data_IF_387769511779
#
_entry.id   IF_387769511779
#
_cell.length_a   1.000
_cell.length_b   1.000
_cell.length_c   1.000
_cell.angle_alpha   90.00
_cell.angle_beta   90.00
_cell.angle_gamma   90.00
#
_symmetry.space_group_name_H-M   'P 1'
#
loop_
_entity.id
_entity.type
_entity.pdbx_description
1 polymer ?
#
# COMPACT_ATOMS: atom_id res chain seq x y z
N UNK A 1 -10.99 31.70 -19.27
CA UNK A 1 -11.62 30.64 -18.94
C UNK A 1 -11.27 29.59 -19.04
N UNK A 2 -10.56 28.82 -18.35
CA UNK A 2 -9.89 27.57 -18.84
C UNK A 2 -10.69 26.56 -18.93
N UNK A 3 -11.04 25.41 -19.58
CA UNK A 3 -12.08 24.29 -19.75
C UNK A 3 -11.36 23.39 -18.50
N UNK A 4 -12.13 22.95 -18.04
CA UNK A 4 -12.35 21.86 -17.25
C UNK A 4 -12.45 20.24 -17.88
N UNK A 5 -11.25 19.54 -17.84
CA UNK A 5 -11.57 18.51 -18.20
C UNK A 5 -12.55 17.51 -18.27
N UNK A 6 -13.34 17.01 -19.04
CA UNK A 6 -14.79 15.75 -18.56
C UNK A 6 -13.86 14.65 -18.62
N UNK A 7 -14.48 13.75 -17.24
CA UNK A 7 -13.93 12.42 -17.01
C UNK A 7 -14.26 11.37 -17.62
N UNK A 8 -14.32 11.43 -18.79
CA UNK A 8 -14.28 10.48 -19.81
C UNK A 8 -13.30 9.98 -20.58
N UNK A 9 -11.89 10.52 -20.59
CA UNK A 9 -11.00 10.05 -20.94
C UNK A 9 -10.19 9.41 -20.11
N UNK A 10 -10.45 8.04 -19.83
CA UNK A 10 -9.80 7.43 -18.99
C UNK A 10 -8.83 6.72 -19.99
N UNK A 11 -7.36 6.97 -19.71
CA UNK A 11 -6.15 6.95 -20.40
C UNK A 11 -6.08 5.50 -20.52
N UNK A 12 -7.07 4.41 -20.90
CA UNK A 12 -7.64 2.32 -21.10
C UNK A 12 -7.41 2.17 -22.11
N UNK A 13 -7.19 3.18 -23.20
CA UNK A 13 -6.80 3.07 -24.44
C UNK A 13 -5.41 2.51 -24.95
N UNK A 14 -4.82 1.55 -24.93
CA UNK A 14 -3.87 0.95 -24.86
C UNK A 14 -2.99 1.08 -26.56
N UNK A 15 -3.02 2.25 -26.93
CA UNK A 15 -1.92 2.55 -28.23
C UNK A 15 -0.98 3.37 -27.58
N UNK A 16 -0.04 2.85 -27.41
CA UNK A 16 1.46 3.11 -27.10
C UNK A 16 1.94 3.59 -28.12
N UNK A 17 2.17 4.87 -28.58
CA UNK A 17 2.90 5.05 -29.43
C UNK A 17 4.41 4.53 -29.12
N UNK A 18 5.00 4.12 -30.34
CA UNK A 18 6.41 3.56 -30.53
C UNK A 18 7.28 4.46 -30.19
N UNK A 19 7.96 5.05 -28.95
CA UNK A 19 8.70 6.13 -29.01
C UNK A 19 9.83 6.28 -30.41
N UNK A 20 9.80 7.09 -30.75
CA UNK A 20 11.12 7.58 -31.69
C UNK A 20 12.40 7.06 -31.18
N UNK A 21 12.92 5.89 -31.55
CA UNK A 21 14.04 5.76 -31.25
C UNK A 21 15.21 6.35 -31.68
N UNK A 22 15.53 7.49 -31.28
CA UNK A 22 16.36 8.52 -31.31
C UNK A 22 17.68 7.80 -30.88
N UNK A 23 18.56 7.21 -32.08
CA UNK A 23 19.25 6.57 -31.80
C UNK A 23 20.45 7.50 -31.11
N UNK A 24 20.39 7.67 -29.37
CA UNK A 24 21.87 8.30 -28.43
C UNK A 24 22.99 7.17 -28.92
N UNK A 25 23.22 7.69 -30.04
CA UNK A 25 24.76 7.23 -30.30
C UNK A 25 25.57 6.96 -29.05
N UNK A 26 25.66 6.25 -28.23
CA UNK A 26 26.30 6.11 -27.27
C UNK A 26 27.94 6.21 -27.59
N UNK A 27 28.39 7.76 -27.42
CA UNK A 27 29.04 7.97 -27.54
C UNK A 27 29.95 7.89 -25.60
N UNK A 28 30.84 6.25 -25.52
CA UNK A 28 30.99 5.90 -24.91
C UNK A 28 32.50 6.21 -23.99
N UNK A 29 31.59 7.22 -23.57
CA UNK A 29 32.22 8.53 -22.48
C UNK A 29 33.47 6.79 -21.22
N UNK A 30 34.21 7.07 -21.55
CA UNK A 30 35.04 6.59 -20.84
C UNK A 30 35.08 6.65 -19.59
N UNK A 31 34.73 5.62 -18.78
CA UNK A 31 34.31 5.45 -17.38
C UNK A 31 34.84 6.41 -15.86
N UNK A 32 36.09 7.03 -16.64
CA UNK A 32 36.69 7.74 -15.92
C UNK A 32 36.57 9.49 -16.82
N UNK A 33 35.72 9.56 -17.93
CA UNK A 33 35.78 11.09 -18.35
C UNK A 33 34.63 11.70 -17.44
N UNK A 34 34.55 12.63 -16.35
CA UNK A 34 34.12 13.47 -15.73
C UNK A 34 34.76 13.00 -14.13
N UNK A 35 35.27 12.39 -14.15
CA UNK A 35 36.22 12.04 -12.30
C UNK A 35 36.99 13.79 -12.58
N UNK A 36 37.37 14.44 -11.20
CA UNK A 36 37.64 15.23 -11.03
C UNK A 36 39.44 14.95 -11.13
N UNK A 37 39.70 13.69 -10.50
CA UNK A 37 40.88 13.11 -10.86
C UNK A 37 41.40 12.81 -12.40
N UNK A 38 40.79 12.89 -13.40
CA UNK A 38 40.84 12.60 -14.72
C UNK A 38 40.82 13.66 -15.08
N UNK A 39 40.61 14.63 -15.28
CA UNK A 39 41.52 16.80 -15.14
C UNK A 39 42.07 17.16 -14.73
N UNK A 40 42.63 16.54 -13.60
CA UNK A 40 43.70 16.78 -12.48
C UNK A 40 45.03 16.12 -13.18
N UNK A 41 45.06 14.82 -13.50
CA UNK A 41 45.71 13.99 -14.52
C UNK A 41 46.36 14.15 -15.75
N UNK A 42 45.46 14.72 -16.13
CA UNK A 42 45.37 15.68 -17.58
C UNK A 42 46.06 16.68 -17.81
N UNK A 43 45.28 17.93 -16.42
CA UNK A 43 46.30 19.07 -16.83
C UNK A 43 47.84 18.85 -16.38
N UNK A 44 47.87 18.22 -15.19
CA UNK A 44 49.43 17.90 -15.02
C UNK A 44 50.01 17.54 -15.57
N UNK A 45 49.75 16.39 -16.61
CA UNK A 45 50.47 16.01 -17.91
C UNK A 45 50.82 16.59 -18.30
N UNK A 46 49.64 17.64 -19.08
CA UNK A 46 50.00 18.88 -19.93
C UNK A 46 51.08 20.19 -19.39
N UNK A 47 50.80 20.11 -18.55
CA UNK A 47 51.67 21.28 -17.57
C UNK A 47 53.12 21.02 -17.31
N UNK A 48 53.40 19.86 -16.67
CA UNK A 48 54.20 19.34 -16.19
C UNK A 48 54.88 17.81 -16.26
N UNK A 49 54.65 17.24 -17.56
CA UNK A 49 55.27 15.85 -17.84
C UNK A 49 56.44 15.54 -17.12
N UNK A 50 57.63 16.50 -17.06
CA UNK A 50 58.81 16.42 -16.93
C UNK A 50 58.76 15.95 -15.46
N UNK A 51 58.13 16.18 -14.43
CA UNK A 51 58.22 16.42 -12.90
C UNK A 51 57.40 15.37 -12.14
N UNK A 52 56.43 14.52 -13.35
CA UNK A 52 55.59 12.94 -12.59
C UNK A 52 57.47 12.17 -12.53
N UNK A 53 58.05 12.57 -11.99
CA UNK A 53 58.94 11.34 -11.18
C UNK A 53 58.42 10.66 -9.79
N UNK A 54 58.51 9.58 -9.54
CA UNK A 54 57.67 8.62 -9.14
C UNK A 54 56.67 9.04 -7.95
N UNK A 55 57.43 10.33 -7.27
CA UNK A 55 56.44 10.91 -6.05
C UNK A 55 55.24 11.39 -6.42
N UNK A 56 55.32 12.59 -7.09
CA UNK A 56 54.15 13.08 -7.39
C UNK A 56 53.06 12.07 -8.28
N UNK A 57 53.29 11.28 -8.80
CA UNK A 57 52.32 10.07 -9.32
C UNK A 57 52.01 9.41 -8.34
N UNK A 58 53.02 8.70 -7.06
CA UNK A 58 52.76 8.23 -6.08
C UNK A 58 51.61 8.97 -4.89
N UNK A 59 51.97 10.35 -4.66
CA UNK A 59 51.06 10.95 -3.83
C UNK A 59 49.40 11.30 -4.61
N UNK A 60 49.46 11.79 -6.23
CA UNK A 60 48.29 11.72 -6.46
C UNK A 60 47.31 9.88 -6.79
N UNK A 61 48.07 9.20 -7.06
CA UNK A 61 47.46 7.88 -6.60
C UNK A 61 46.86 7.19 -4.67
N UNK A 62 47.84 8.17 -4.24
CA UNK A 62 47.55 7.76 -2.89
C UNK A 62 46.32 8.74 -2.40
N UNK A 63 46.17 9.72 -2.97
CA UNK A 63 45.14 10.88 -2.88
C UNK A 63 43.99 10.20 -3.12
N UNK A 64 43.93 9.67 -4.48
CA UNK A 64 43.06 9.07 -5.05
C UNK A 64 42.52 7.67 -4.52
N UNK A 65 43.23 7.02 -4.02
CA UNK A 65 42.98 5.57 -2.80
C UNK A 65 42.36 5.96 -1.95
N UNK A 66 42.79 6.96 -1.06
CA UNK A 66 42.37 7.93 -0.28
C UNK A 66 40.38 7.93 -0.54
N UNK A 67 40.07 9.25 -1.41
CA UNK A 67 38.46 9.12 -1.77
C UNK A 67 38.26 8.47 -1.99
N UNK A 68 39.13 7.64 -3.17
CA UNK A 68 37.92 6.31 -3.02
C UNK A 68 37.75 5.32 -1.92
N UNK A 69 38.51 5.30 -0.79
CA UNK A 69 38.47 4.48 0.49
C UNK A 69 37.05 5.17 0.54
N UNK A 70 36.75 6.47 1.21
CA UNK A 70 36.15 7.53 1.73
C UNK A 70 34.56 6.87 1.13
N UNK A 71 34.67 7.28 -0.10
CA UNK A 71 32.85 6.90 -1.24
C UNK A 71 32.71 5.31 -0.80
N UNK A 72 33.82 4.78 -0.94
CA UNK A 72 33.37 3.82 -0.49
C UNK A 72 32.90 3.07 1.06
N UNK A 73 33.39 3.72 1.88
CA UNK A 73 32.80 3.78 3.28
C UNK A 73 31.44 4.26 3.00
N UNK A 74 31.00 5.76 2.57
CA UNK A 74 30.45 6.68 2.63
C UNK A 74 28.88 6.05 1.66
N UNK A 75 29.05 5.02 0.99
CA UNK A 75 28.12 4.42 -0.01
C UNK A 75 27.93 2.95 0.62
N UNK A 76 28.97 2.19 2.06
CA UNK A 76 28.32 1.23 2.33
C UNK A 76 27.80 1.59 3.88
N UNK A 77 27.52 3.28 4.23
CA UNK A 77 27.28 3.45 5.08
C UNK A 77 26.11 3.50 4.70
N UNK A 78 25.18 4.36 3.72
CA UNK A 78 23.83 4.51 3.03
C UNK A 78 23.38 3.48 2.75
N UNK A 79 23.99 2.28 2.19
CA UNK A 79 23.57 1.24 1.91
C UNK A 79 23.10 0.49 2.74
N UNK A 80 23.79 0.65 4.62
CA UNK A 80 23.30 -0.10 5.38
C UNK A 80 22.34 0.45 6.02
N UNK A 81 22.39 2.49 5.89
CA UNK A 81 21.33 2.81 6.14
C UNK A 81 19.72 2.71 5.67
N UNK A 82 19.53 2.58 4.21
CA UNK A 82 18.93 2.02 3.21
C UNK A 82 18.24 0.82 3.86
N UNK A 83 18.92 0.23 3.84
CA UNK A 83 18.28 -1.36 4.31
C UNK A 83 17.66 -1.77 5.25
N UNK A 84 18.41 -0.94 6.90
CA UNK A 84 17.50 -0.35 7.95
C UNK A 84 16.09 0.06 7.71
N UNK A 85 16.39 0.87 6.73
CA UNK A 85 15.03 1.66 7.04
C UNK A 85 13.94 1.04 5.90
N UNK A 86 14.04 0.02 4.82
CA UNK A 86 13.34 -0.62 4.30
C UNK A 86 12.86 -1.87 5.12
N UNK A 87 13.95 -2.45 6.20
CA UNK A 87 13.52 -3.39 7.06
C UNK A 87 12.05 -2.95 7.74
N UNK A 88 12.31 -1.96 8.33
CA UNK A 88 11.64 -1.25 9.56
C UNK A 88 10.05 -0.77 8.73
N UNK A 89 10.33 -0.24 7.56
CA UNK A 89 9.40 0.21 6.85
C UNK A 89 8.35 -0.97 6.13
N UNK A 90 9.13 -2.35 5.78
CA UNK A 90 8.19 -3.49 6.18
C UNK A 90 7.52 -4.31 7.14
N UNK A 91 8.16 -3.98 8.18
CA UNK A 91 7.69 -4.03 9.61
C UNK A 91 6.47 -3.56 10.23
N UNK A 92 6.24 -2.21 9.88
CA UNK A 92 5.26 -1.28 9.64
C UNK A 92 4.42 -1.42 9.22
N UNK A 93 4.53 -1.78 7.51
CA UNK A 93 3.32 -2.24 6.74
C UNK A 93 2.76 -3.40 7.26
N UNK A 94 3.91 -4.46 7.44
CA UNK A 94 3.19 -6.08 8.35
C UNK A 94 1.92 -5.48 10.11
N UNK A 95 2.79 -4.53 10.64
CA UNK A 95 2.28 -4.23 11.39
C UNK A 95 0.60 -3.90 11.44
N UNK A 96 0.16 -2.70 10.17
CA UNK A 96 -0.95 -2.12 9.64
C UNK A 96 -1.98 -3.63 8.43
N UNK A 97 -1.31 -4.54 8.25
CA UNK A 97 -1.83 -5.19 7.16
C UNK A 97 -2.59 -5.94 8.60
N UNK A 98 -1.78 -6.35 9.72
CA UNK A 98 -2.22 -7.49 10.80
C UNK A 98 -3.62 -6.62 11.23
N UNK A 99 -3.35 -5.21 11.60
CA UNK A 99 -3.93 -4.30 12.28
C UNK A 99 -5.54 -4.01 11.44
N UNK A 100 -5.33 -3.98 9.69
CA UNK A 100 -6.23 -3.99 8.87
C UNK A 100 -7.25 -5.20 9.22
N UNK A 101 -6.33 -6.43 8.93
CA UNK A 101 -7.41 -7.70 8.81
C UNK A 101 -8.14 -7.34 10.27
N UNK A 102 -7.82 -7.58 11.23
CA UNK A 102 -8.20 -7.44 12.48
C UNK A 102 -9.65 -6.96 12.40
N UNK A 103 -9.26 -5.49 12.07
CA UNK A 103 -10.39 -4.31 11.79
C UNK A 103 -11.38 -4.93 10.87
N UNK A 104 -11.31 -5.12 9.65
CA UNK A 104 -12.10 -6.06 8.71
C UNK A 104 -13.31 -7.17 9.00
N UNK A 105 -12.31 -7.94 10.33
CA UNK A 105 -13.33 -9.05 10.82
C UNK A 105 -13.96 -8.79 11.78
N UNK A 106 -13.46 -7.58 12.36
CA UNK A 106 -14.42 -6.91 13.69
C UNK A 106 -15.91 -6.23 12.91
N UNK A 107 -15.88 -5.68 11.54
CA UNK A 107 -16.61 -4.54 11.02
C UNK A 107 -17.43 -5.33 10.82
N UNK A 108 -16.89 -6.56 10.00
CA UNK A 108 -17.82 -7.80 9.25
C UNK A 108 -18.90 -8.52 9.91
N UNK A 109 -18.24 -8.87 11.44
CA UNK A 109 -18.71 -9.62 12.51
C UNK A 109 -19.99 -8.63 13.01
N UNK A 110 -19.78 -7.75 13.08
CA UNK A 110 -20.79 -6.54 13.43
C UNK A 110 -21.70 -6.39 12.43
N UNK A 111 -21.54 -6.64 11.59
CA UNK A 111 -22.21 -6.54 9.73
C UNK A 111 -23.80 -7.22 10.06
N UNK A 112 -22.40 -8.55 9.94
CA UNK A 112 -23.36 -10.11 10.13
C UNK A 112 -24.44 -9.88 11.31
N UNK A 113 -24.16 -9.36 12.33
CA UNK A 113 -25.02 -9.32 13.49
C UNK A 113 -25.75 -8.59 13.51
N UNK A 114 -25.86 -7.16 12.59
CA UNK A 114 -26.62 -6.20 12.12
C UNK A 114 -27.73 -6.96 11.11
N UNK A 115 -27.02 -7.62 10.19
CA UNK A 115 -27.69 -8.22 8.85
C UNK A 115 -29.37 -9.45 10.11
N UNK A 116 -28.25 -10.25 10.67
CA UNK A 116 -29.43 -11.17 11.71
C UNK A 116 -30.60 -10.33 12.20
N UNK A 117 -29.96 -9.59 12.72
CA UNK A 117 -30.82 -8.63 13.95
C UNK A 117 -32.11 -7.91 13.05
N UNK A 118 -31.80 -7.29 12.05
CA UNK A 118 -32.97 -6.96 11.06
C UNK A 118 -33.81 -7.93 10.28
N UNK A 119 -33.15 -8.92 9.96
CA UNK A 119 -33.71 -10.59 9.36
C UNK A 119 -34.91 -10.93 10.24
N UNK A 120 -34.23 -10.72 11.75
CA UNK A 120 -35.46 -11.37 12.62
C UNK A 120 -36.27 -10.90 12.84
N UNK A 121 -36.85 -9.41 12.73
CA UNK A 121 -37.35 -8.32 13.29
C UNK A 121 -38.36 -8.21 11.68
N UNK A 122 -38.24 -8.15 10.58
CA UNK A 122 -38.67 -8.17 9.54
C UNK A 122 -39.46 -9.22 9.63
N UNK A 123 -38.60 -10.70 9.51
CA UNK A 123 -39.73 -11.89 9.50
C UNK A 123 -40.47 -12.42 10.58
N UNK A 124 -40.18 -11.40 12.06
CA UNK A 124 -40.74 -11.79 12.76
C UNK A 124 -42.23 -10.93 12.91
N UNK A 125 -41.92 -9.73 12.11
CA UNK A 125 -43.17 -9.18 11.79
C UNK A 125 -44.05 -9.34 10.68
N UNK A 126 -43.49 -10.09 10.01
CA UNK A 126 -44.38 -10.59 8.88
C UNK A 126 -45.37 -12.17 9.57
N UNK A 127 -44.08 -12.78 10.26
CA UNK A 127 -45.28 -13.86 10.94
C UNK A 127 -46.49 -12.99 11.99
N UNK A 128 -45.92 -11.95 12.80
CA UNK A 128 -47.30 -11.31 13.35
C UNK A 128 -48.72 -11.00 12.93
N UNK A 129 -48.28 -10.17 11.22
CA UNK A 129 -49.28 -10.17 10.28
C UNK A 129 -50.04 -11.09 9.82
N UNK A 130 -49.58 -12.24 9.33
CA UNK A 130 -50.38 -13.48 8.88
C UNK A 130 -51.21 -13.92 10.49
N UNK A 131 -50.66 -14.48 11.63
CA UNK A 131 -51.00 -14.29 12.66
C UNK A 131 -52.31 -13.39 12.53
N UNK A 132 -52.33 -12.14 12.56
CA UNK A 132 -53.82 -11.68 12.45
C UNK A 132 -54.39 -11.66 11.43
N UNK A 133 -53.95 -12.05 10.33
CA UNK A 133 -54.94 -12.48 9.25
C UNK A 133 -55.65 -13.86 9.54
N UNK A 134 -55.08 -14.79 9.57
CA UNK A 134 -55.27 -15.93 10.50
C UNK A 134 -56.75 -15.82 11.59
N UNK A 135 -56.54 -14.67 12.41
CA UNK A 135 -57.57 -14.68 13.27
C UNK A 135 -58.52 -13.78 12.69
N UNK A 136 -58.22 -12.93 11.87
CA UNK A 136 -59.62 -12.51 10.69
C UNK A 136 -60.20 -13.79 10.07
N UNK A 137 -60.06 -14.48 9.80
CA UNK A 137 -60.10 -15.52 9.26
C UNK A 137 -60.81 -16.73 9.67
N UNK A 138 -61.26 -16.49 11.25
CA UNK A 138 -61.88 -17.86 11.77
C UNK A 138 -61.13 -19.04 12.06
N UNK A 139 -59.75 -18.99 11.79
CA UNK A 139 -59.04 -20.34 12.46
C UNK A 139 -58.50 -20.13 13.57
N UNK A 140 -59.55 -21.03 14.52
CA UNK A 140 -59.61 -21.03 16.11
C UNK A 140 -57.89 -21.29 16.85
N UNK A 141 -56.95 -21.73 16.39
CA UNK A 141 -55.49 -22.00 17.08
C UNK A 141 -54.20 -21.72 16.46
N UNK A 142 -54.34 -21.65 15.16
CA UNK A 142 -52.82 -21.10 14.43
C UNK A 142 -52.30 -19.24 14.91
N UNK A 143 -53.69 -18.55 15.04
CA UNK A 143 -53.06 -17.25 15.26
C UNK A 143 -52.17 -17.16 16.22
N UNK A 144 -52.54 -17.57 17.05
CA UNK A 144 -52.04 -17.51 18.50
C UNK A 144 -50.67 -18.09 18.35
N UNK A 145 -50.07 -19.32 17.92
CA UNK A 145 -49.00 -19.72 18.02
C UNK A 145 -48.06 -18.83 17.52
N UNK A 146 -48.47 -18.75 15.78
CA UNK A 146 -48.06 -17.37 14.81
C UNK A 146 -47.70 -16.29 15.49
N UNK A 147 -48.70 -15.55 16.04
CA UNK A 147 -48.33 -14.59 16.71
C UNK A 147 -47.14 -14.62 18.10
N UNK A 148 -47.30 -15.06 18.50
CA UNK A 148 -46.11 -16.11 19.78
C UNK A 148 -44.95 -15.98 19.45
N UNK A 149 -44.88 -16.91 18.32
CA UNK A 149 -43.48 -17.36 17.89
C UNK A 149 -43.19 -15.88 16.92
N UNK A 150 -43.61 -15.07 16.09
CA UNK A 150 -43.14 -13.67 15.66
C UNK A 150 -43.00 -12.75 16.92
N UNK A 151 -43.71 -12.63 18.27
CA UNK A 151 -43.48 -11.60 18.35
C UNK A 151 -42.05 -12.21 19.31
N UNK A 152 -41.97 -12.92 19.84
CA UNK A 152 -40.31 -14.14 20.21
C UNK A 152 -39.79 -13.45 19.48
N UNK A 153 -39.71 -13.87 18.08
CA UNK A 153 -38.41 -13.29 16.99
C UNK A 153 -38.00 -11.88 17.12
N UNK A 154 -38.91 -11.39 16.95
CA UNK A 154 -38.93 -9.48 17.40
C UNK A 154 -37.93 -9.45 18.53
N UNK A 155 -38.55 -9.61 19.74
CA UNK A 155 -38.16 -9.99 20.83
C UNK A 155 -36.82 -10.40 21.01
N UNK A 156 -35.97 -11.49 20.08
CA UNK A 156 -34.67 -12.34 20.08
C UNK A 156 -33.85 -11.03 18.98
N UNK A 157 -34.72 -10.79 17.84
CA UNK A 157 -34.07 -9.44 17.51
C UNK A 157 -33.67 -7.97 18.40
N UNK A 158 -34.52 -7.87 19.30
CA UNK A 158 -33.95 -6.45 20.08
C UNK A 158 -33.03 -6.89 21.42
N UNK A 159 -33.02 -8.00 21.55
CA UNK A 159 -32.51 -8.40 22.56
C UNK A 159 -31.35 -9.15 22.17
N UNK A 160 -30.85 -9.83 20.99
CA UNK A 160 -29.85 -10.17 20.82
C UNK A 160 -28.32 -9.32 20.87
N UNK A 161 -28.12 -9.31 21.90
CA UNK A 161 -26.78 -8.18 22.43
C UNK A 161 -25.76 -8.68 21.50
N UNK A 162 -25.12 -7.88 20.83
CA UNK A 162 -23.65 -8.03 19.71
C UNK A 162 -23.02 -8.67 20.57
N UNK A 163 -22.73 -9.81 20.08
CA UNK A 163 -21.72 -11.00 21.09
C UNK A 163 -20.32 -10.62 20.12
N UNK A 164 -19.63 -9.54 20.59
CA UNK A 164 -18.13 -9.47 20.40
C UNK A 164 -17.48 -9.93 21.75
N UNK A 165 -16.82 -10.63 21.24
CA UNK A 165 -15.78 -10.75 22.89
C UNK A 165 -14.94 -9.64 22.93
N UNK A 166 -16.04 -9.16 24.36
CA UNK A 166 -15.06 -8.07 25.32
C UNK A 166 -13.87 -8.76 25.45
N UNK A 167 -12.72 -8.76 25.05
CA UNK A 167 -11.48 -9.00 25.70
C UNK A 167 -10.45 -8.56 24.61
#
# INVERSE_FOLDING_TARGET
>A
MNEIPEPTETGSAGTQQPGIETAVSAAQESPLDGLPIARAVEGLAATRSRSMGGEVAANLIAGSFSQLSYDLQETKQELRSTRQELERTREELSDYKTKAAVLEERVSTSFKGRHLRNLSITVGTFIIYLGIELYRNNIDKYPYILGGLGALLVLLGWFSKEGGPDK
#
